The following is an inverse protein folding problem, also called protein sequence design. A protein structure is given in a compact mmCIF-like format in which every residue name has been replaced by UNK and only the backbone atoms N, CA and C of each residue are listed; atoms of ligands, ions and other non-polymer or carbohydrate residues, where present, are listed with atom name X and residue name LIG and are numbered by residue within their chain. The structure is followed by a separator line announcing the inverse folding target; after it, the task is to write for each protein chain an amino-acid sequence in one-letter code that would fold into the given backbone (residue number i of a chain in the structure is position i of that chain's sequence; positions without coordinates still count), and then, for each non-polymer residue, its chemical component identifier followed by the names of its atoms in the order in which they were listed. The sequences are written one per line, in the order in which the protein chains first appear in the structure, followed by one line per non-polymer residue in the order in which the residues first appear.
data_IF_268779377683
#
_entry.id   IF_268779377683
#
_cell.length_a   1.000
_cell.length_b   1.000
_cell.length_c   1.000
_cell.angle_alpha   90.00
_cell.angle_beta   90.00
_cell.angle_gamma   90.00
#
_symmetry.space_group_name_H-M   'P 1'
#
loop_
_entity.id
_entity.type
_entity.pdbx_description
1 polymer ?
#
# COMPACT_ATOMS: atom_id res chain seq x y z
N UNK A 1 -13.81 -21.24 -19.09
CA UNK A 1 -12.67 -19.85 -19.24
C UNK A 1 -11.54 -19.91 -18.19
N UNK A 2 -10.58 -20.69 -18.45
CA UNK A 2 -8.87 -20.46 -17.65
C UNK A 2 -8.91 -19.09 -16.81
N UNK A 3 -9.42 -17.99 -16.60
CA UNK A 3 -9.17 -16.83 -16.22
C UNK A 3 -10.08 -17.06 -14.74
N UNK A 4 -11.34 -17.52 -14.63
CA UNK A 4 -11.93 -17.55 -13.50
C UNK A 4 -10.89 -18.52 -12.60
N UNK A 5 -10.52 -19.86 -12.58
CA UNK A 5 -9.71 -20.51 -11.82
C UNK A 5 -8.59 -20.14 -11.08
N UNK A 6 -7.85 -19.03 -11.97
CA UNK A 6 -7.16 -18.15 -11.82
C UNK A 6 -7.08 -17.28 -10.36
N UNK A 7 -8.35 -16.24 -10.84
CA UNK A 7 -9.03 -15.27 -10.41
C UNK A 7 -9.39 -15.97 -8.59
N UNK A 8 -9.98 -17.04 -8.22
CA UNK A 8 -10.19 -17.90 -7.58
C UNK A 8 -9.10 -18.73 -6.98
N UNK A 9 -7.85 -19.09 -7.16
CA UNK A 9 -6.63 -19.43 -7.24
C UNK A 9 -5.79 -18.08 -6.34
N UNK A 10 -5.84 -17.02 -6.76
CA UNK A 10 -5.32 -15.94 -6.05
C UNK A 10 -6.30 -15.22 -4.99
N UNK A 11 -7.17 -15.45 -5.27
CA UNK A 11 -8.60 -15.30 -3.88
C UNK A 11 -8.21 -15.82 -2.79
N UNK A 12 -8.29 -17.07 -3.03
CA UNK A 12 -7.63 -18.18 -1.63
C UNK A 12 -6.24 -18.00 -0.95
N UNK A 13 -5.56 -17.31 -1.77
CA UNK A 13 -3.98 -17.29 -1.67
C UNK A 13 -4.06 -16.01 -0.46
N UNK A 14 -4.31 -14.96 -1.45
CA UNK A 14 -5.34 -13.69 -0.46
C UNK A 14 -5.43 -13.93 1.55
N UNK A 15 -6.41 -14.73 0.96
CA UNK A 15 -7.42 -15.19 2.24
C UNK A 15 -6.49 -15.54 3.21
N UNK A 16 -6.11 -16.76 2.83
CA UNK A 16 -5.17 -17.49 4.13
C UNK A 16 -3.88 -16.46 4.50
N UNK A 17 -3.37 -15.69 3.39
CA UNK A 17 -2.38 -14.65 3.99
C UNK A 17 -3.19 -13.79 5.26
N UNK A 18 -4.25 -13.07 4.83
CA UNK A 18 -4.71 -12.34 6.26
C UNK A 18 -5.10 -13.31 7.17
N UNK A 19 -5.81 -14.47 7.07
CA UNK A 19 -5.94 -15.15 8.41
C UNK A 19 -4.65 -15.47 9.09
N UNK A 20 -3.29 -15.58 8.32
CA UNK A 20 -2.21 -15.81 9.15
C UNK A 20 -2.01 -13.99 9.82
N UNK A 21 -2.10 -13.54 9.42
CA UNK A 21 -1.52 -11.79 9.51
C UNK A 21 -2.77 -11.55 10.51
N UNK A 22 -3.94 -11.97 10.55
CA UNK A 22 -4.86 -11.40 11.82
C UNK A 22 -4.69 -11.85 13.10
N UNK A 23 -3.74 -12.96 13.25
CA UNK A 23 -3.54 -13.59 14.44
C UNK A 23 -1.99 -12.54 15.04
N UNK A 24 -1.78 -11.93 14.50
CA UNK A 24 -0.23 -10.53 14.85
C UNK A 24 -0.67 -10.05 15.18
N UNK A 25 0.23 -9.11 16.20
CA UNK A 25 -0.28 -7.79 16.91
C UNK A 25 -0.48 -7.13 16.06
N UNK A 26 -1.05 -6.33 16.86
CA UNK A 26 -1.80 -5.07 16.14
C UNK A 26 -1.65 -3.14 17.04
N UNK A 27 -0.63 -3.13 15.64
CA UNK A 27 0.32 -2.28 16.02
C UNK A 27 -0.30 -0.69 15.76
N UNK A 28 0.52 0.69 15.60
CA UNK A 28 -0.38 1.28 14.63
C UNK A 28 0.79 1.96 13.52
N UNK A 29 0.18 2.02 12.16
CA UNK A 29 0.66 2.60 11.14
C UNK A 29 1.76 3.38 11.13
N UNK A 30 1.91 4.21 11.86
CA UNK A 30 2.91 5.18 12.13
C UNK A 30 4.27 4.57 12.93
N UNK A 31 4.32 2.86 13.67
CA UNK A 31 5.23 2.20 13.89
C UNK A 31 6.04 2.16 12.64
N UNK A 32 5.26 0.92 11.85
CA UNK A 32 5.68 0.39 10.70
C UNK A 32 5.49 1.31 9.04
N UNK A 33 5.79 2.32 9.44
CA UNK A 33 5.96 3.15 7.82
C UNK A 33 7.09 3.79 8.61
N UNK A 34 7.98 4.10 7.69
CA UNK A 34 9.25 4.71 7.61
C UNK A 34 8.83 6.01 7.12
N UNK A 35 8.65 7.07 7.45
CA UNK A 35 8.30 8.16 7.47
C UNK A 35 9.39 8.99 6.86
N UNK A 36 10.82 8.93 7.61
CA UNK A 36 11.76 9.53 7.35
C UNK A 36 12.55 9.70 5.93
N UNK A 37 11.68 8.57 5.06
CA UNK A 37 12.02 8.45 3.67
C UNK A 37 10.78 9.26 2.58
N UNK A 38 9.71 10.00 3.41
CA UNK A 38 9.28 11.53 2.76
C UNK A 38 9.60 12.41 3.42
N UNK A 39 9.81 13.01 4.69
CA UNK A 39 9.90 13.90 5.37
C UNK A 39 11.41 13.90 5.88
N UNK A 40 12.27 13.27 5.33
CA UNK A 40 13.61 13.37 6.04
C UNK A 40 14.46 14.44 4.91
N UNK A 41 15.57 14.67 6.12
CA UNK A 41 16.89 15.13 5.09
C UNK A 41 17.28 15.31 3.98
N UNK A 42 17.23 13.61 3.81
CA UNK A 42 17.68 13.30 2.24
C UNK A 42 16.81 13.64 1.38
N UNK A 43 15.48 13.15 1.71
CA UNK A 43 14.03 13.14 0.96
C UNK A 43 12.90 13.92 1.50
N UNK A 44 12.51 15.22 1.12
CA UNK A 44 11.19 15.43 1.44
C UNK A 44 10.62 15.91 0.46
N UNK A 45 9.16 15.17 0.63
CA UNK A 45 8.28 15.53 -0.55
C UNK A 45 7.40 16.73 -0.06
N UNK A 46 7.32 18.11 -1.21
CA UNK A 46 7.26 19.42 -1.40
C UNK A 46 5.64 19.17 -0.97
N UNK A 47 4.99 18.61 0.28
CA UNK A 47 3.84 18.72 1.26
C UNK A 47 3.65 19.75 1.90
N UNK A 48 2.66 20.65 1.92
CA UNK A 48 2.16 21.43 2.90
C UNK A 48 2.31 20.77 4.38
N UNK A 49 2.86 21.39 5.28
CA UNK A 49 3.14 20.91 6.59
C UNK A 49 1.49 20.48 7.60
N UNK A 50 0.52 20.68 6.94
CA UNK A 50 -1.51 20.64 7.36
C UNK A 50 -1.44 19.17 6.76
N UNK A 51 -0.92 19.14 5.41
CA UNK A 51 -1.22 17.77 4.87
C UNK A 51 -0.63 16.69 5.55
N UNK A 52 0.47 17.16 6.16
CA UNK A 52 1.65 16.18 6.85
C UNK A 52 0.83 15.69 8.29
N UNK A 53 0.33 17.10 8.78
CA UNK A 53 0.18 16.73 9.87
C UNK A 53 -1.55 15.95 10.23
N UNK A 54 -2.08 15.73 8.79
CA UNK A 54 -3.72 14.81 8.38
C UNK A 54 -2.61 13.45 8.30
N UNK A 55 -1.73 13.63 7.49
CA UNK A 55 -1.44 12.26 7.26
C UNK A 55 -0.53 11.46 8.65
N UNK A 56 -0.03 12.26 9.61
CA UNK A 56 0.06 11.64 10.71
C UNK A 56 -0.53 11.29 11.60
N UNK A 57 -1.82 11.83 11.66
CA UNK A 57 -3.02 11.61 12.46
C UNK A 57 -3.62 10.33 11.74
N UNK A 58 -3.64 10.20 10.40
CA UNK A 58 -4.31 8.75 10.29
C UNK A 58 -3.88 7.21 10.07
N UNK A 59 -2.22 7.30 10.40
CA UNK A 59 -1.36 6.80 10.32
C UNK A 59 -1.44 6.08 12.06
N UNK A 60 -2.06 7.18 13.10
CA UNK A 60 -2.17 7.17 14.08
C UNK A 60 -3.30 6.26 14.38
N UNK A 61 -4.13 6.61 13.66
CA UNK A 61 -5.84 5.87 13.93
C UNK A 61 -5.56 5.04 13.31
N UNK A 62 -4.84 4.51 12.18
CA UNK A 62 -4.89 3.16 11.28
C UNK A 62 -4.02 1.98 12.51
N UNK A 63 -4.51 1.11 12.97
CA UNK A 63 -3.96 -0.09 13.88
C UNK A 63 -3.69 -1.20 12.81
N UNK A 64 -3.07 -1.53 12.86
CA UNK A 64 -2.47 -2.34 11.28
C UNK A 64 -2.05 -4.27 11.78
N UNK A 65 -2.21 -4.97 11.54
CA UNK A 65 -0.73 -6.08 11.78
C UNK A 65 0.14 -6.18 11.42
N UNK A 66 1.30 -5.87 12.91
CA UNK A 66 2.49 -5.98 12.46
C UNK A 66 3.41 -7.45 12.07
N UNK A 67 3.33 -7.61 10.59
CA UNK A 67 4.35 -8.33 10.30
C UNK A 67 5.47 -8.32 8.79
N UNK A 68 5.37 -8.82 8.56
CA UNK A 68 6.78 -8.96 7.07
C UNK A 68 5.69 -8.45 6.02
N UNK A 69 6.13 -8.26 5.22
CA UNK A 69 5.46 -7.96 3.44
C UNK A 69 6.46 -7.89 2.88
N UNK A 70 5.75 -8.18 1.34
CA UNK A 70 6.56 -8.56 0.28
C UNK A 70 7.30 -6.92 -0.08
N UNK A 71 5.97 -5.78 -0.17
CA UNK A 71 6.50 -4.30 -0.37
C UNK A 71 5.54 -4.03 -2.06
N UNK A 72 5.89 -5.00 -2.60
CA UNK A 72 5.67 -4.51 -4.25
C UNK A 72 4.09 -6.05 -4.89
N UNK A 73 3.62 -6.46 -3.32
CA UNK A 73 2.65 -7.35 -4.38
C UNK A 73 1.57 -7.51 -4.78
N UNK A 74 1.44 -7.60 -6.17
CA UNK A 74 0.25 -7.61 -7.40
C UNK A 74 0.75 -9.00 -8.01
N UNK A 75 -0.29 -9.19 -9.15
CA UNK A 75 -0.37 -9.95 -10.18
C UNK A 75 0.61 -10.75 -10.65
N UNK A 76 1.29 -9.37 -11.15
CA UNK A 76 2.96 -10.56 -11.77
C UNK A 76 4.04 -10.75 -10.80
N UNK A 77 3.42 -10.78 -9.80
CA UNK A 77 4.51 -11.48 -8.23
C UNK A 77 3.65 -12.92 -7.78
N UNK A 78 2.55 -12.99 -8.61
CA UNK A 78 1.70 -14.74 -8.17
C UNK A 78 2.02 -15.50 -9.50
N UNK A 79 2.94 -16.43 -9.07
CA UNK A 79 3.20 -17.59 -9.96
C UNK A 79 2.16 -18.78 -9.89
N UNK A 80 1.91 -19.06 -10.80
CA UNK A 80 0.86 -20.20 -10.20
C UNK A 80 1.77 -21.67 -10.86
N UNK A 81 1.61 -22.79 -9.82
CA UNK A 81 1.98 -24.03 -9.83
C UNK A 81 1.82 -24.86 -10.74
N UNK A 82 2.08 -26.23 -10.68
CA UNK A 82 1.88 -27.67 -11.51
C UNK A 82 0.55 -27.85 -11.37
N UNK A 83 0.31 -28.21 -10.06
CA UNK A 83 -1.03 -28.24 -8.86
C UNK A 83 -2.00 -27.26 -8.69
N UNK A 84 -1.59 -26.12 -9.74
CA UNK A 84 -2.67 -25.10 -9.65
C UNK A 84 -2.98 -24.25 -8.23
N UNK A 85 -2.22 -24.42 -7.67
CA UNK A 85 -1.65 -23.39 -6.14
C UNK A 85 -0.85 -22.41 -6.60
N UNK A 86 -0.38 -21.54 -5.94
CA UNK A 86 0.21 -20.07 -6.44
C UNK A 86 1.26 -20.10 -5.22
N UNK A 87 2.65 -19.41 -5.49
CA UNK A 87 3.23 -18.94 -4.89
C UNK A 87 3.81 -16.75 -5.46
N UNK A 88 4.30 -16.80 -4.19
CA UNK A 88 4.81 -15.62 -4.16
C UNK A 88 6.07 -15.58 -4.24
N UNK A 89 6.80 -14.50 -5.53
CA UNK A 89 8.40 -14.62 -6.53
C UNK A 89 8.37 -13.23 -6.02
N UNK A 90 9.55 -12.63 -6.31
CA UNK A 90 9.71 -11.55 -6.45
C UNK A 90 10.29 -10.53 -5.28
N UNK A 91 10.74 -11.51 -4.36
CA UNK A 91 11.08 -10.53 -2.85
C UNK A 91 12.54 -9.25 -2.56
N UNK A 92 12.71 -8.81 -3.66
CA UNK A 92 13.37 -7.86 -3.80
C UNK A 92 12.58 -6.62 -2.85
N UNK A 93 11.94 -6.00 -2.48
CA UNK A 93 11.29 -4.98 -1.59
C UNK A 93 10.46 -6.07 -0.75
N UNK A 94 11.41 -6.75 -0.17
CA UNK A 94 10.86 -7.46 1.51
C UNK A 94 11.30 -6.64 2.42
N UNK A 95 10.17 -6.04 3.43
CA UNK A 95 10.37 -5.64 5.10
C UNK A 95 9.76 -6.60 5.50
N UNK A 96 10.82 -6.34 6.68
CA UNK A 96 11.00 -7.30 7.48
C UNK A 96 10.05 -7.03 9.07
N UNK A 97 9.65 -5.37 9.07
CA UNK A 97 8.45 -5.21 9.74
C UNK A 97 7.69 -4.00 8.82
N UNK A 98 6.47 -4.23 8.59
CA UNK A 98 5.91 -3.89 8.01
C UNK A 98 4.42 -3.77 8.20
N UNK A 99 3.50 -4.21 7.68
CA UNK A 99 1.90 -4.57 7.40
C UNK A 99 1.51 -5.69 6.24
N UNK A 100 1.40 -7.01 6.25
CA UNK A 100 0.58 -7.64 4.80
C UNK A 100 -0.50 -6.95 4.42
N UNK A 101 -1.20 -6.33 5.62
CA UNK A 101 -2.41 -5.02 5.18
C UNK A 101 -2.19 -4.49 3.80
N UNK A 102 -0.87 -3.45 3.66
CA UNK A 102 -0.87 -2.73 2.64
C UNK A 102 -0.51 -3.69 1.69
N UNK A 103 0.39 -4.52 1.57
CA UNK A 103 0.19 -5.79 0.57
C UNK A 103 -1.02 -5.90 -0.01
N UNK A 104 -1.67 -6.05 0.55
CA UNK A 104 -3.16 -7.23 0.63
C UNK A 104 -4.27 -5.44 -0.42
N UNK A 105 -3.89 -4.52 0.07
CA UNK A 105 -4.49 -3.49 -0.65
C UNK A 105 -3.80 -2.96 -1.52
N UNK A 106 -2.51 -2.81 -1.59
CA UNK A 106 -1.91 -2.63 -2.46
C UNK A 106 -2.27 -3.59 -4.22
N UNK A 107 -2.46 -4.85 -4.00
CA UNK A 107 -2.73 -6.01 -4.88
C UNK A 107 -4.24 -5.75 -5.13
N UNK A 108 -5.31 -5.14 -4.85
CA UNK A 108 -6.23 -5.13 -4.94
C UNK A 108 -6.40 -3.41 -5.77
N UNK A 109 -5.37 -2.48 -5.57
CA UNK A 109 -5.57 -1.34 -5.82
C UNK A 109 -4.80 -1.57 -7.41
N UNK A 110 -3.70 -2.27 -7.76
CA UNK A 110 -2.93 -2.37 -8.79
C UNK A 110 -3.84 -3.35 -9.60
N UNK A 111 -4.79 -4.41 -9.34
CA UNK A 111 -5.59 -4.97 -10.37
C UNK A 111 -6.35 -4.07 -10.71
N UNK A 112 -7.15 -3.04 -10.13
CA UNK A 112 -8.07 -2.01 -10.56
C UNK A 112 -7.12 -1.01 -11.50
N UNK A 113 -5.81 -0.61 -11.14
CA UNK A 113 -4.77 0.19 -12.47
C UNK A 113 -5.12 -0.61 -13.56
N UNK A 114 -4.40 -2.16 -13.78
CA UNK A 114 -5.09 -2.66 -14.85
C UNK A 114 -6.10 -2.90 -15.66
N UNK A 115 -7.37 -2.57 -15.02
CA UNK A 115 -8.68 -2.34 -15.67
C UNK A 115 -9.01 -1.34 -16.47
N UNK A 116 -7.74 -0.56 -16.16
CA UNK A 116 -8.07 0.93 -17.18
C UNK A 116 -8.43 2.46 -16.05
N UNK A 117 -7.77 2.11 -14.77
CA UNK A 117 -8.11 3.12 -14.14
C UNK A 117 -6.64 4.09 -14.38
N UNK A 118 -6.91 5.21 -14.44
CA UNK A 118 -5.48 5.81 -15.59
C UNK A 118 -4.54 6.04 -14.88
N UNK A 119 -4.89 6.96 -13.63
CA UNK A 119 -3.79 7.41 -12.40
C UNK A 119 -3.91 7.19 -11.13
N UNK A 120 -2.56 7.19 -10.16
CA UNK A 120 -3.12 6.65 -8.81
C UNK A 120 -3.90 7.69 -8.14
N UNK A 121 -4.28 8.91 -8.38
CA UNK A 121 -4.57 9.82 -7.56
C UNK A 121 -6.27 9.43 -7.85
N UNK A 122 -6.64 9.41 -9.54
CA UNK A 122 -7.84 8.55 -9.40
C UNK A 122 -8.24 7.34 -8.69
N UNK A 123 -7.23 6.48 -8.58
CA UNK A 123 -6.74 5.44 -8.10
C UNK A 123 -7.48 5.27 -6.75
N UNK A 124 -7.29 6.07 -5.91
CA UNK A 124 -7.40 6.29 -4.36
C UNK A 124 -8.86 7.05 -4.57
N UNK A 125 -9.48 7.44 -4.86
CA UNK A 125 -10.68 7.87 -5.09
C UNK A 125 -11.50 7.39 -5.61
N UNK A 126 -11.64 6.26 -6.15
CA UNK A 126 -12.26 5.59 -6.52
C UNK A 126 -11.94 4.15 -5.58
N UNK A 127 -10.81 4.15 -4.83
CA UNK A 127 -10.71 3.46 -3.84
C UNK A 127 -11.35 3.30 -2.39
N UNK A 128 -12.23 4.58 -2.05
CA UNK A 128 -13.03 4.75 -1.55
C UNK A 128 -14.47 3.64 -1.57
N UNK A 129 -14.32 3.40 -3.01
CA UNK A 129 -15.78 2.91 -3.30
C UNK A 129 -15.44 1.35 -3.69
N UNK A 130 -14.42 0.69 -3.63
CA UNK A 130 -13.82 -0.37 -3.94
C UNK A 130 -14.30 -1.71 -2.84
N UNK A 131 -15.09 -2.33 -3.20
CA UNK A 131 -15.48 -3.68 -2.18
C UNK A 131 -13.61 -3.91 -1.04
N UNK A 132 -12.96 -3.77 -1.55
CA UNK A 132 -11.69 -5.05 -0.90
C UNK A 132 -11.19 -4.07 -0.11
N UNK A 133 -11.00 -2.57 -0.40
CA UNK A 133 -10.83 -1.38 0.05
C UNK A 133 -11.87 -1.68 1.88
N UNK A 134 -13.25 -1.77 1.51
CA UNK A 134 -14.06 -1.11 2.46
C UNK A 134 -13.83 -2.91 3.37
N UNK A 135 -13.78 -3.76 2.77
CA UNK A 135 -13.62 -4.63 3.41
C UNK A 135 -12.58 -4.88 4.27
N UNK A 136 -11.49 -4.18 3.70
CA UNK A 136 -9.81 -4.72 4.69
C UNK A 136 -10.03 -3.75 5.63
N UNK A 137 -10.64 -2.31 5.61
CA UNK A 137 -10.94 -1.34 5.99
C UNK A 137 -11.85 -2.02 7.52
N UNK A 138 -12.79 -2.53 7.39
CA UNK A 138 -13.92 -3.31 8.23
C UNK A 138 -13.23 -4.34 8.75
N UNK A 139 -11.96 -5.35 8.40
CA UNK A 139 -11.25 -6.18 9.29
C UNK A 139 -10.64 -5.91 10.01
N UNK A 140 -9.66 -4.99 9.44
CA UNK A 140 -9.13 -3.90 10.69
C UNK A 140 -9.55 -2.86 11.74
N UNK A 141 -11.26 -2.49 11.17
CA UNK A 141 -12.09 -1.56 12.31
C UNK A 141 -11.34 0.00 12.11
N UNK A 142 -11.13 0.11 11.26
CA UNK A 142 -10.65 1.85 10.88
C UNK A 142 -11.37 2.00 9.51
N UNK A 143 -11.39 3.33 9.54
CA UNK A 143 -12.37 4.08 8.39
C UNK A 143 -11.16 4.34 7.08
N UNK A 144 -12.09 3.87 6.11
CA UNK A 144 -11.21 3.95 4.83
C UNK A 144 -10.70 4.79 4.02
N UNK A 145 -10.88 6.14 4.52
CA UNK A 145 -10.14 7.35 4.11
C UNK A 145 -8.46 7.13 5.33
N UNK A 146 -8.67 6.72 6.10
CA UNK A 146 -7.40 6.79 6.94
C UNK A 146 -6.97 5.74 6.43
N UNK A 147 -7.16 4.63 6.12
CA UNK A 147 -6.70 3.55 5.13
C UNK A 147 -5.54 3.85 4.03
N UNK A 148 -6.29 3.92 3.40
CA UNK A 148 -6.00 4.70 2.28
C UNK A 148 -4.92 5.72 2.49
N UNK A 149 -4.65 6.55 3.33
CA UNK A 149 -3.81 7.48 4.02
C UNK A 149 -2.87 6.71 4.20
N UNK A 150 -2.77 6.27 5.28
CA UNK A 150 -1.91 5.42 5.60
C UNK A 150 -0.86 4.64 4.87
N UNK A 151 -1.66 4.11 3.88
CA UNK A 151 -1.06 2.59 2.58
C UNK A 151 -0.32 3.82 1.67
N UNK A 152 -1.04 4.97 1.30
CA UNK A 152 -0.47 5.98 0.66
C UNK A 152 0.68 6.29 1.31
N UNK A 153 0.70 6.96 1.71
CA UNK A 153 2.04 7.37 2.94
C UNK A 153 3.45 6.00 2.63
N UNK A 154 3.32 4.78 3.51
CA UNK A 154 3.63 3.94 3.02
C UNK A 154 4.20 3.25 1.87
N UNK A 155 3.34 3.73 0.68
CA UNK A 155 4.08 3.63 -0.75
C UNK A 155 4.93 4.59 -0.93
N UNK A 156 4.57 6.04 -0.94
CA UNK A 156 5.83 7.28 -1.12
C UNK A 156 6.60 6.97 -0.21
N UNK A 157 7.52 6.23 0.80
CA UNK A 157 8.38 5.91 1.21
C UNK A 157 8.74 4.33 0.94
N UNK A 158 8.02 3.74 0.63
CA UNK A 158 8.89 3.14 -0.04
C UNK A 158 9.14 3.75 -1.71
N UNK A 159 8.44 3.89 -2.30
CA UNK A 159 8.93 4.40 -3.30
C UNK A 159 10.17 5.38 -3.45
N UNK A 160 10.43 5.82 -2.41
CA UNK A 160 11.36 6.66 -2.04
C UNK A 160 12.85 6.17 -1.99
N UNK A 161 12.66 5.15 -1.04
CA UNK A 161 13.36 4.08 -0.63
C UNK A 161 14.63 3.51 -1.67
N UNK A 162 14.18 2.93 -2.99
CA UNK A 162 14.35 2.73 -4.02
C UNK A 162 15.27 3.20 -4.58
N UNK A 163 15.09 5.05 -4.55
CA UNK A 163 15.98 6.10 -4.55
C UNK A 163 17.11 6.49 -3.36
N UNK A 164 17.08 5.93 -2.90
CA UNK A 164 17.93 6.65 -1.20
C UNK A 164 19.40 5.80 -1.28
N UNK A 165 20.14 5.84 -2.25
CA UNK A 165 21.13 5.22 -2.33
C UNK A 165 22.29 6.28 -2.49
N UNK A 166 23.70 6.15 -2.58
CA UNK A 166 24.37 7.10 -2.37
C UNK A 166 24.71 8.01 -3.68
N UNK A 167 24.08 7.01 -4.90
CA UNK A 167 24.54 7.13 -6.03
C UNK A 167 23.03 7.46 -6.57
N UNK A 168 22.08 7.18 -5.85
CA UNK A 168 20.93 7.56 -7.20
C UNK A 168 20.03 9.24 -6.41
N UNK A 169 20.40 9.86 -7.33
CA UNK A 169 19.06 10.99 -7.62
C UNK A 169 17.82 10.58 -7.17
N UNK A 170 17.06 11.09 -7.18
CA UNK A 170 15.45 10.86 -6.94
C UNK A 170 14.76 10.94 -8.34
N UNK A 171 14.62 10.67 -9.49
CA UNK A 171 14.09 11.50 -10.80
C UNK A 171 13.04 12.70 -10.11
N UNK A 172 13.42 14.05 -10.86
CA UNK A 172 12.16 14.64 -10.48
C UNK A 172 10.93 13.79 -10.84
N UNK A 173 10.91 13.81 -11.96
CA UNK A 173 9.44 13.44 -12.39
C UNK A 173 8.96 12.08 -11.50
N UNK A 174 9.56 11.28 -10.98
CA UNK A 174 9.24 10.81 -9.82
C UNK A 174 8.40 11.05 -8.27
N UNK A 175 9.71 11.84 -7.62
CA UNK A 175 9.03 12.65 -7.01
C UNK A 175 7.91 13.74 -6.62
N UNK A 176 7.63 14.50 -7.80
CA UNK A 176 6.20 15.22 -8.67
C UNK A 176 5.21 14.40 -8.47
N UNK A 177 5.43 13.25 -9.71
CA UNK A 177 4.42 12.09 -9.14
C UNK A 177 3.85 11.59 -8.03
N UNK A 178 5.04 11.21 -6.91
CA UNK A 178 4.35 10.95 -5.77
C UNK A 178 3.84 11.96 -4.80
N UNK A 179 4.07 12.78 -5.15
CA UNK A 179 3.49 14.63 -4.49
C UNK A 179 2.27 15.06 -4.98
N UNK A 180 1.91 14.64 -6.20
CA UNK A 180 0.60 14.90 -6.49
C UNK A 180 -0.22 13.43 -6.23
N UNK A 181 -0.20 12.54 -6.12
CA UNK A 181 -0.53 11.83 -5.32
C UNK A 181 -1.11 11.71 -3.81
N UNK A 182 -0.19 12.32 -3.17
CA UNK A 182 -0.72 12.45 -1.65
C UNK A 182 -1.42 13.78 -1.68
N UNK A 183 -1.10 14.65 -2.59
CA UNK A 183 -1.84 15.97 -2.37
C UNK A 183 -3.37 16.03 -2.25
N UNK A 184 -3.50 14.94 -3.37
CA UNK A 184 -5.06 14.08 -4.03
C UNK A 184 -5.95 13.71 -2.28
N UNK A 185 -5.12 12.77 -2.11
CA UNK A 185 -5.17 12.42 -1.05
C UNK A 185 -5.69 13.21 0.38
N UNK A 186 -5.10 14.45 0.50
CA UNK A 186 -5.17 15.59 1.51
C UNK A 186 -6.97 16.24 1.17
N UNK A 187 -7.21 16.21 0.51
CA UNK A 187 -8.34 16.66 0.06
C UNK A 187 -9.16 15.66 0.58
N UNK A 188 -9.24 14.65 0.56
CA UNK A 188 -10.26 13.04 0.69
C UNK A 188 -9.98 13.13 2.50
N UNK A 189 -8.99 13.57 2.80
CA UNK A 189 -8.95 13.56 4.92
C UNK A 189 -9.36 14.72 5.31
N UNK A 190 -9.93 15.60 4.52
CA UNK A 190 -10.26 17.26 5.19
C UNK A 190 -11.84 17.05 5.09
N UNK A 191 -12.48 16.17 4.34
CA UNK A 191 -13.88 15.87 4.91
C UNK A 191 -14.49 14.72 6.33
#
# INVERSE_FOLDING_TARGET
MPGDAVAAGAARLLDRLWESASSAPRVSAHEVVDLSRVRGPTVRLPLAEASWQQYERALRRVAVPRTSAHGDLRQENLAQRRDGSFAIIDWESYEPVSSLAFDLLHFHLESQRRLGAPHWGVLVEHGLRLPPVTLLAQRLGVCPPDLLAAYSVNRAARTMRLFSGPEAAVPEARRQRTTEILESLTAVLAV
#
